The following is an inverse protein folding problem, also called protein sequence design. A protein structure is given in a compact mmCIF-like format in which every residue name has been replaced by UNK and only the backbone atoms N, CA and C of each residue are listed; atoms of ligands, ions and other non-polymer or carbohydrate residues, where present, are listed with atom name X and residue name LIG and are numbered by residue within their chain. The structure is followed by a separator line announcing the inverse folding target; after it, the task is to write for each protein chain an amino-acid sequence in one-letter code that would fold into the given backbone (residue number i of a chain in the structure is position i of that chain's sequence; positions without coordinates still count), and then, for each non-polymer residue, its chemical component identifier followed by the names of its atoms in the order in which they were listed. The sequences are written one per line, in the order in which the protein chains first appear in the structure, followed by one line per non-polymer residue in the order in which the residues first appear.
data_IF_858993177536
#
_entry.id   IF_858993177536
#
_cell.length_a   1.000
_cell.length_b   1.000
_cell.length_c   1.000
_cell.angle_alpha   90.00
_cell.angle_beta   90.00
_cell.angle_gamma   90.00
#
_symmetry.space_group_name_H-M   'P 1'
#
loop_
_entity.id
_entity.type
_entity.pdbx_description
1 polymer ?
#
# COMPACT_ATOMS: atom_id res chain seq x y z
N UNK A 1 -29.47 -11.64 26.65
CA UNK A 1 -29.21 -10.13 25.47
C UNK A 1 -28.82 -11.21 23.96
N UNK A 2 -29.02 -11.06 22.88
CA UNK A 2 -28.63 -11.58 22.31
C UNK A 2 -27.74 -10.79 21.27
N UNK A 3 -26.58 -11.18 20.83
CA UNK A 3 -25.47 -10.42 20.70
C UNK A 3 -25.99 -9.96 18.90
N UNK A 4 -26.06 -9.06 18.68
CA UNK A 4 -26.56 -8.56 17.41
C UNK A 4 -25.19 -8.77 16.50
N UNK A 5 -25.87 -9.84 15.58
CA UNK A 5 -24.68 -10.34 14.27
C UNK A 5 -23.81 -8.89 13.93
N UNK A 6 -22.35 -8.96 14.17
CA UNK A 6 -21.82 -7.64 13.33
C UNK A 6 -22.05 -7.40 11.89
N UNK A 7 -22.57 -6.12 11.19
CA UNK A 7 -23.12 -5.76 9.84
C UNK A 7 -22.15 -6.16 9.03
N UNK A 8 -22.19 -6.37 7.38
CA UNK A 8 -21.06 -7.10 6.84
C UNK A 8 -20.32 -6.41 6.29
N UNK A 9 -20.89 -4.74 6.72
CA UNK A 9 -19.64 -3.55 6.78
C UNK A 9 -18.73 -3.73 7.09
N UNK A 10 -18.78 -4.11 8.85
CA UNK A 10 -17.67 -4.55 9.49
C UNK A 10 -16.55 -5.60 9.11
N UNK A 11 -16.75 -6.84 8.96
CA UNK A 11 -16.06 -7.89 8.58
C UNK A 11 -15.53 -7.33 7.24
N UNK A 12 -16.08 -7.03 5.99
CA UNK A 12 -15.25 -6.28 4.95
C UNK A 12 -14.13 -5.68 5.50
N UNK A 13 -14.54 -4.31 6.23
CA UNK A 13 -13.49 -3.46 6.41
C UNK A 13 -12.18 -4.56 7.41
N UNK A 14 -12.21 -5.04 8.14
CA UNK A 14 -11.44 -5.93 9.19
C UNK A 14 -10.35 -6.89 8.30
N UNK A 15 -10.87 -7.63 6.96
CA UNK A 15 -10.30 -8.33 5.87
C UNK A 15 -9.37 -7.29 4.92
N UNK A 16 -9.88 -6.29 4.62
CA UNK A 16 -9.28 -4.86 4.20
C UNK A 16 -7.71 -4.59 4.92
N UNK A 17 -8.38 -4.35 5.87
CA UNK A 17 -7.19 -3.74 7.16
C UNK A 17 -5.96 -4.37 6.87
N UNK A 18 -6.14 -6.39 6.69
CA UNK A 18 -5.69 -7.36 6.96
C UNK A 18 -4.33 -7.34 5.94
N UNK A 19 -5.58 -6.86 4.86
CA UNK A 19 -4.44 -6.93 2.75
C UNK A 19 -3.59 -5.75 3.13
N UNK A 20 -4.15 -4.74 3.66
CA UNK A 20 -3.43 -3.75 3.48
C UNK A 20 -1.95 -3.63 4.42
N UNK A 21 -2.19 -4.33 5.33
CA UNK A 21 -0.78 -4.61 6.14
C UNK A 21 0.17 -5.38 5.83
N UNK A 22 -0.66 -6.81 4.87
CA UNK A 22 0.52 -7.77 4.48
C UNK A 22 1.19 -7.02 2.73
N UNK A 23 0.58 -6.50 2.17
CA UNK A 23 0.94 -5.48 1.25
C UNK A 23 2.00 -4.68 1.56
N UNK A 24 2.36 -4.10 2.83
CA UNK A 24 3.14 -2.88 2.98
C UNK A 24 4.47 -3.88 3.33
N UNK A 25 3.87 -4.87 4.38
CA UNK A 25 5.08 -6.17 5.01
C UNK A 25 5.76 -6.21 3.57
N UNK A 26 5.24 -7.05 2.30
CA UNK A 26 5.88 -7.92 1.55
C UNK A 26 7.12 -6.56 0.85
N UNK A 27 6.37 -5.70 0.56
CA UNK A 27 7.00 -4.44 0.20
C UNK A 27 7.85 -4.19 0.65
N UNK A 28 8.00 -4.01 2.24
CA UNK A 28 9.49 -4.10 3.17
C UNK A 28 10.30 -4.77 2.61
N UNK A 29 10.11 -5.91 3.22
CA UNK A 29 10.70 -6.93 2.42
C UNK A 29 11.43 -7.27 1.30
N UNK A 30 10.75 -7.41 0.45
CA UNK A 30 11.34 -7.38 -0.63
C UNK A 30 12.48 -6.61 -1.30
N UNK A 31 12.04 -4.85 -0.44
CA UNK A 31 12.92 -3.71 -0.57
C UNK A 31 14.09 -4.62 -0.45
N UNK A 32 14.28 -4.79 1.19
CA UNK A 32 15.40 -5.21 2.24
C UNK A 32 16.26 -6.59 1.43
N UNK A 33 15.43 -7.66 0.98
CA UNK A 33 16.05 -8.38 0.11
C UNK A 33 17.19 -7.99 -0.72
N UNK A 34 16.58 -7.38 -1.86
CA UNK A 34 16.82 -6.42 -2.60
C UNK A 34 18.50 -5.81 -2.31
N UNK A 35 18.23 -5.58 -1.48
CA UNK A 35 19.08 -4.26 -0.81
C UNK A 35 20.35 -5.35 0.09
N UNK A 36 19.95 -6.42 0.69
CA UNK A 36 20.70 -7.12 1.44
C UNK A 36 22.32 -8.16 0.82
N UNK A 37 22.97 -7.01 1.12
CA UNK A 37 24.78 -7.62 0.83
C UNK A 37 24.94 -7.19 -0.71
N UNK A 38 24.17 -6.29 -1.60
CA UNK A 38 24.37 -5.64 -2.62
C UNK A 38 24.45 -4.21 -2.57
N UNK A 39 25.37 -3.62 -2.31
CA UNK A 39 25.51 -2.26 -2.81
C UNK A 39 25.50 -1.21 -3.64
N UNK A 40 25.00 -2.21 -4.96
CA UNK A 40 24.62 -1.34 -6.32
C UNK A 40 23.22 -0.93 -6.06
N UNK A 41 22.69 -1.95 -5.61
CA UNK A 41 20.93 -2.03 -5.38
C UNK A 41 20.85 -1.05 -4.18
N UNK A 42 21.63 -0.98 -3.29
CA UNK A 42 21.66 0.38 -2.74
C UNK A 42 21.70 1.62 -2.56
N UNK A 43 23.00 2.02 -3.91
CA UNK A 43 22.62 3.21 -4.41
C UNK A 43 21.78 3.27 -5.84
N UNK A 44 21.60 2.40 -6.17
CA UNK A 44 20.49 2.70 -6.92
C UNK A 44 19.23 3.34 -6.05
N UNK A 45 18.78 2.13 -5.19
CA UNK A 45 17.33 2.69 -4.47
C UNK A 45 17.45 4.24 -3.76
N UNK A 46 18.89 4.88 -3.31
CA UNK A 46 19.14 5.64 -2.63
C UNK A 46 19.40 7.22 -3.38
N UNK A 47 19.57 6.90 -4.76
CA UNK A 47 19.24 7.63 -5.96
C UNK A 47 18.02 7.96 -6.48
N UNK A 48 16.73 6.75 -5.84
CA UNK A 48 15.43 6.98 -6.58
C UNK A 48 14.88 8.48 -5.87
N UNK A 49 14.41 9.19 -6.39
CA UNK A 49 13.59 10.41 -6.74
C UNK A 49 12.26 10.11 -6.63
N UNK A 50 11.28 10.46 -5.29
CA UNK A 50 9.63 10.27 -5.75
C UNK A 50 9.53 11.11 -6.92
N UNK A 51 9.06 10.97 -8.22
CA UNK A 51 8.29 11.61 -9.52
C UNK A 51 6.86 11.69 -9.34
N UNK A 52 6.57 10.98 -8.20
CA UNK A 52 5.01 11.28 -7.86
C UNK A 52 4.04 10.19 -7.93
N UNK A 53 2.89 10.16 -8.03
CA UNK A 53 1.92 8.97 -7.66
C UNK A 53 1.55 8.79 -9.28
N UNK A 54 1.34 7.32 -9.83
CA UNK A 54 1.17 6.49 -11.13
C UNK A 54 -0.12 6.10 -10.83
N UNK A 55 -1.31 6.01 -11.72
CA UNK A 55 -2.28 5.09 -12.16
C UNK A 55 -1.78 4.17 -12.31
N UNK A 56 -2.76 2.69 -12.05
CA UNK A 56 -1.91 1.48 -12.12
C UNK A 56 -3.72 0.82 -12.46
N UNK A 57 -3.43 0.11 -13.46
CA UNK A 57 -4.69 -0.93 -13.52
C UNK A 57 -4.96 -1.69 -12.21
N UNK A 58 -3.48 -2.15 -11.94
CA UNK A 58 -3.72 -3.16 -10.55
C UNK A 58 -4.12 -2.48 -9.42
N UNK A 59 -3.80 -1.27 -9.16
CA UNK A 59 -4.24 -0.45 -7.34
C UNK A 59 -5.90 -0.30 -8.24
N UNK A 60 -6.45 0.11 -9.52
CA UNK A 60 -7.95 0.09 -9.60
C UNK A 60 -8.83 -0.86 -9.53
N UNK A 61 -7.93 -2.56 -9.74
CA UNK A 61 -8.33 -3.25 -9.16
C UNK A 61 -9.23 -3.79 -8.25
N UNK A 62 -7.65 -3.69 -7.12
CA UNK A 62 -7.78 -3.63 -5.63
C UNK A 62 -8.51 -2.46 -5.49
N UNK A 63 -9.34 -1.56 -5.78
CA UNK A 63 -10.05 -0.40 -5.28
C UNK A 63 -9.49 0.32 -4.79
N UNK A 64 -8.12 1.21 -4.83
CA UNK A 64 -7.41 1.84 -4.19
C UNK A 64 -6.41 3.17 -5.57
N UNK A 65 -7.21 4.25 -4.85
CA UNK A 65 -5.92 5.65 -5.44
C UNK A 65 -4.92 6.32 -4.62
N UNK A 66 -4.14 6.63 -5.29
CA UNK A 66 -2.75 7.20 -4.56
C UNK A 66 -3.32 8.65 -4.93
N UNK A 67 -2.89 9.43 -3.77
CA UNK A 67 -2.86 10.84 -3.35
C UNK A 67 -1.65 11.79 -3.33
N UNK A 68 -1.53 12.83 -3.72
CA UNK A 68 -0.01 13.60 -3.30
C UNK A 68 -0.43 14.52 -2.76
N UNK A 69 0.27 14.87 -1.47
CA UNK A 69 -0.30 15.95 -1.03
C UNK A 69 1.49 16.29 -0.32
N UNK A 70 1.46 17.74 -0.81
CA UNK A 70 2.47 18.71 -0.72
C UNK A 70 3.95 17.87 -0.66
N UNK A 71 3.63 17.28 -2.19
CA UNK A 71 5.24 16.31 -2.67
C UNK A 71 5.83 15.25 -2.14
N UNK A 72 5.68 15.18 -0.49
CA UNK A 72 6.66 14.42 0.36
C UNK A 72 5.20 13.49 1.08
N UNK A 73 3.49 13.25 0.67
CA UNK A 73 2.74 12.64 1.17
C UNK A 73 1.96 11.89 0.00
N UNK A 74 2.33 10.11 0.06
CA UNK A 74 1.23 9.60 -0.62
C UNK A 74 0.21 8.74 0.32
N UNK A 75 -0.80 9.11 -0.39
CA UNK A 75 -1.83 8.82 1.02
C UNK A 75 -2.70 7.84 -0.18
N UNK A 76 -2.53 6.63 0.95
CA UNK A 76 -3.53 5.58 -0.20
C UNK A 76 -4.76 5.71 0.39
N UNK A 77 -6.09 6.16 -0.64
CA UNK A 77 -7.23 6.02 -0.43
C UNK A 77 -8.00 5.12 -0.79
N UNK A 78 -9.52 5.30 -0.84
CA UNK A 78 -10.34 4.54 -1.45
C UNK A 78 -10.61 4.78 -2.96
N UNK A 79 -10.53 4.19 -4.16
CA UNK A 79 -10.70 4.70 -5.55
C UNK A 79 -12.73 4.31 -5.82
N UNK A 80 -12.96 5.68 -5.91
CA UNK A 80 -14.17 6.19 -6.12
C UNK A 80 -14.49 6.28 -7.42
N UNK A 81 -15.27 5.30 -8.14
CA UNK A 81 -15.54 5.39 -9.88
C UNK A 81 -16.13 6.56 -10.18
#
# INVERSE_FOLDING_TARGET
MAQVPPSPLNVAASSRHRERAVITQWAIFSVRNLCEGNPESQALIAGLTQRGTVDSATLRELGITLHQEDDKKILIMPYKP
#
